data_IF_218198134773
#
_entry.id   IF_218198134773
#
_cell.length_a   1.000
_cell.length_b   1.000
_cell.length_c   1.000
_cell.angle_alpha   90.00
_cell.angle_beta   90.00
_cell.angle_gamma   90.00
#
_symmetry.space_group_name_H-M   'P 1'
#
loop_
_entity.id
_entity.type
_entity.pdbx_description
1 polymer ?
#
# COMPACT_ATOMS: atom_id res chain seq x y z
N UNK A 1 -34.50 35.87 -26.11
CA UNK A 1 -33.20 34.88 -26.20
C UNK A 1 -32.35 34.27 -25.27
N UNK A 2 -32.68 33.45 -24.03
CA UNK A 2 -32.36 33.34 -22.61
C UNK A 2 -31.37 32.13 -23.06
N UNK A 3 -29.93 32.35 -23.16
CA UNK A 3 -29.19 31.14 -23.26
C UNK A 3 -29.14 30.38 -22.23
N UNK A 4 -29.75 29.03 -21.62
CA UNK A 4 -29.15 28.52 -20.65
C UNK A 4 -28.00 27.32 -20.55
N UNK A 5 -27.04 27.72 -20.03
CA UNK A 5 -25.67 26.90 -19.94
C UNK A 5 -25.89 25.63 -18.86
N UNK A 6 -26.53 24.89 -19.49
CA UNK A 6 -26.16 23.12 -18.73
C UNK A 6 -25.10 22.89 -18.23
N UNK A 7 -24.28 22.97 -17.53
CA UNK A 7 -23.25 22.80 -16.36
C UNK A 7 -23.23 21.46 -16.22
N UNK A 8 -22.59 20.34 -17.11
CA UNK A 8 -22.21 19.08 -16.78
C UNK A 8 -20.97 18.56 -16.23
N UNK A 9 -21.60 18.22 -14.77
CA UNK A 9 -20.37 17.41 -13.84
C UNK A 9 -19.52 16.39 -14.44
N UNK A 10 -18.43 16.62 -15.44
CA UNK A 10 -17.78 15.63 -15.73
C UNK A 10 -17.50 14.56 -14.28
N UNK A 11 -18.05 13.90 -14.14
CA UNK A 11 -17.44 12.62 -13.34
C UNK A 11 -16.12 12.00 -14.12
N UNK A 12 -14.79 11.67 -14.14
CA UNK A 12 -13.76 11.18 -14.72
C UNK A 12 -14.71 9.93 -14.06
N UNK A 13 -14.62 8.74 -14.50
CA UNK A 13 -14.95 7.53 -13.73
C UNK A 13 -13.35 6.88 -14.59
N UNK A 14 -12.52 6.55 -13.39
CA UNK A 14 -11.44 5.76 -13.56
C UNK A 14 -11.69 4.48 -13.79
N UNK A 15 -11.50 3.63 -14.59
CA UNK A 15 -11.74 2.82 -15.11
C UNK A 15 -10.45 1.80 -13.87
N UNK A 16 -11.53 1.27 -13.29
CA UNK A 16 -10.72 0.72 -12.25
C UNK A 16 -9.40 -0.95 -12.92
N UNK A 17 -8.49 -0.91 -12.93
CA UNK A 17 -7.58 -1.55 -13.93
C UNK A 17 -7.45 -2.74 -12.89
N UNK A 18 -8.24 -3.73 -12.97
CA UNK A 18 -8.43 -5.41 -12.89
C UNK A 18 -6.97 -5.96 -12.87
N UNK A 19 -6.11 -6.34 -11.66
CA UNK A 19 -4.73 -7.26 -12.05
C UNK A 19 -4.74 -8.56 -12.21
N UNK A 20 -5.97 -8.76 -12.13
CA UNK A 20 -6.37 -10.35 -12.11
C UNK A 20 -5.78 -11.39 -10.45
N UNK A 21 -5.50 -12.32 -10.62
CA UNK A 21 -5.88 -13.58 -9.86
C UNK A 21 -4.36 -13.65 -9.47
N UNK A 22 -3.08 -12.83 -9.59
CA UNK A 22 -2.02 -12.97 -9.41
C UNK A 22 -1.67 -13.09 -7.73
N UNK A 23 -0.67 -13.79 -7.60
CA UNK A 23 -0.13 -13.65 -6.51
C UNK A 23 0.52 -12.19 -5.51
N UNK A 24 0.89 -11.56 -6.83
CA UNK A 24 1.04 -9.64 -6.83
C UNK A 24 0.16 -9.22 -7.62
N UNK A 25 -0.90 -8.79 -7.53
CA UNK A 25 -2.06 -8.43 -7.71
C UNK A 25 -1.42 -7.52 -8.55
N UNK A 26 -1.27 -6.01 -8.03
CA UNK A 26 -0.84 -4.87 -8.04
C UNK A 26 0.56 -4.87 -8.91
N UNK A 27 1.19 -4.44 -10.29
CA UNK A 27 2.52 -5.34 -10.43
C UNK A 27 3.13 -4.01 -10.14
N UNK A 28 3.01 -2.83 -10.59
CA UNK A 28 3.91 -1.72 -10.22
C UNK A 28 4.04 -1.26 -8.79
N UNK A 29 3.38 -2.24 -7.60
CA UNK A 29 3.28 -2.03 -6.15
C UNK A 29 3.98 -3.09 -6.02
N UNK A 30 3.74 -4.12 -6.40
CA UNK A 30 4.33 -5.54 -5.81
C UNK A 30 5.56 -5.91 -6.17
N UNK A 31 6.32 -5.10 -6.61
CA UNK A 31 7.64 -4.78 -6.84
C UNK A 31 8.61 -4.53 -5.69
N UNK A 32 7.94 -3.88 -4.76
CA UNK A 32 8.20 -3.48 -3.36
C UNK A 32 8.64 -4.89 -2.40
N UNK A 33 7.92 -5.93 -2.62
CA UNK A 33 8.45 -6.99 -2.15
C UNK A 33 9.91 -6.74 -2.00
N UNK A 34 10.30 -7.16 -2.91
CA UNK A 34 12.20 -7.84 -4.09
C UNK A 34 12.78 -6.13 -2.97
N UNK A 35 12.59 -5.39 -2.56
CA UNK A 35 13.11 -4.18 -2.08
C UNK A 35 12.93 -4.44 -0.53
N UNK A 36 12.00 -4.93 0.03
CA UNK A 36 12.10 -5.14 1.48
C UNK A 36 12.69 -6.48 2.04
N UNK A 37 12.55 -7.41 0.84
CA UNK A 37 13.01 -8.67 0.95
C UNK A 37 14.71 -9.55 1.40
N UNK A 38 15.27 -8.23 0.22
CA UNK A 38 16.68 -8.59 -0.04
C UNK A 38 17.37 -7.46 0.90
N UNK A 39 18.11 -7.58 1.60
CA UNK A 39 18.96 -6.69 2.37
C UNK A 39 19.55 -6.04 1.06
N UNK A 40 20.36 -5.00 1.05
CA UNK A 40 20.86 -4.41 0.09
C UNK A 40 22.39 -4.48 0.50
N UNK A 41 23.22 -5.55 -0.26
CA UNK A 41 24.31 -5.54 0.10
C UNK A 41 25.02 -6.21 -1.61
N UNK A 42 26.11 -5.68 -1.03
CA UNK A 42 27.62 -6.37 -2.59
C UNK A 42 27.54 -7.91 -1.90
N UNK A 43 27.01 -8.50 -0.84
CA UNK A 43 26.98 -9.88 -1.14
C UNK A 43 26.03 -10.44 -1.91
N UNK A 44 24.69 -9.84 -2.63
CA UNK A 44 23.70 -10.91 -3.41
C UNK A 44 24.31 -11.07 -4.55
N UNK A 45 25.15 -10.20 -5.18
CA UNK A 45 25.76 -9.51 -6.69
C UNK A 45 24.79 -9.60 -7.46
N UNK A 46 23.87 -8.34 -6.94
CA UNK A 46 22.81 -7.76 -7.20
C UNK A 46 23.16 -5.92 -7.69
N UNK A 47 22.89 -5.66 -8.77
CA UNK A 47 23.10 -4.07 -8.94
C UNK A 47 22.29 -3.40 -8.42
N UNK A 48 22.18 -2.56 -7.72
CA UNK A 48 21.54 -1.00 -7.24
C UNK A 48 21.40 0.08 -8.28
N UNK A 49 19.85 -0.12 -9.41
CA UNK A 49 20.30 1.35 -10.77
C UNK A 49 18.87 1.92 -9.73
N UNK A 50 19.00 2.73 -9.51
CA UNK A 50 17.68 4.24 -8.99
C UNK A 50 17.93 5.63 -9.46
N UNK A 51 16.89 5.61 -10.51
CA UNK A 51 17.55 7.11 -10.74
C UNK A 51 16.09 8.65 -10.06
N UNK A 52 16.57 9.36 -9.03
CA UNK A 52 15.83 10.48 -8.48
C UNK A 52 15.09 10.98 -10.06
N UNK A 53 13.60 10.80 -9.92
CA UNK A 53 13.14 11.80 -10.94
C UNK A 53 12.73 12.95 -10.32
N UNK A 54 12.15 13.22 -9.31
CA UNK A 54 12.32 14.60 -8.42
C UNK A 54 12.04 14.35 -7.27
N UNK A 55 12.69 15.47 -6.55
CA UNK A 55 12.61 15.72 -4.79
C UNK A 55 12.07 16.99 -4.66
N UNK A 56 10.53 17.08 -4.14
CA UNK A 56 10.01 18.22 -3.46
C UNK A 56 10.41 18.16 -2.14
N UNK A 57 11.35 19.24 -1.63
CA UNK A 57 11.89 19.12 -0.05
C UNK A 57 10.46 19.73 0.61
N UNK A 58 10.07 18.78 1.77
CA UNK A 58 8.88 19.33 2.81
C UNK A 58 9.28 20.28 3.68
N UNK A 59 8.63 20.76 4.78
CA UNK A 59 8.70 21.55 5.95
C UNK A 59 9.51 21.15 6.48
N UNK A 60 9.60 19.82 7.31
CA UNK A 60 10.61 19.20 7.85
C UNK A 60 11.56 18.46 7.30
N UNK A 61 12.64 18.92 7.43
CA UNK A 61 14.12 18.79 6.96
C UNK A 61 14.76 17.66 6.72
N UNK A 62 13.63 16.29 7.41
CA UNK A 62 14.50 14.90 7.62
C UNK A 62 12.97 14.08 6.70
N UNK A 63 12.28 14.98 5.71
CA UNK A 63 10.90 14.49 5.01
C UNK A 63 10.97 15.22 3.19
N UNK A 64 11.67 14.29 2.61
CA UNK A 64 11.41 14.26 1.53
C UNK A 64 10.68 13.96 0.60
N UNK A 65 9.72 14.17 -0.20
CA UNK A 65 8.47 14.02 -1.02
C UNK A 65 9.38 13.46 -2.47
N UNK A 66 10.47 12.69 -2.41
CA UNK A 66 10.92 12.03 -3.66
C UNK A 66 9.86 11.12 -4.68
N UNK A 67 10.17 11.33 -5.66
CA UNK A 67 9.93 10.51 -7.10
C UNK A 67 11.07 9.74 -7.78
N UNK A 68 10.90 8.49 -7.30
CA UNK A 68 12.48 7.70 -7.94
C UNK A 68 11.89 6.59 -8.84
N UNK A 69 12.88 6.51 -9.72
CA UNK A 69 12.36 5.11 -10.59
C UNK A 69 13.81 4.17 -10.17
N UNK A 70 13.96 2.96 -10.05
CA UNK A 70 14.54 1.85 -9.73
C UNK A 70 14.09 0.86 -10.46
N UNK A 71 15.48 -0.32 -10.87
CA UNK A 71 15.75 -1.25 -11.43
C UNK A 71 15.96 -2.69 -10.32
N UNK A 72 14.81 -3.52 -10.37
CA UNK A 72 15.57 -4.72 -9.96
C UNK A 72 15.63 -6.04 -10.66
N UNK A 73 16.46 -6.74 -10.79
CA UNK A 73 17.00 -8.17 -12.01
C UNK A 73 15.26 -9.34 -11.25
N UNK A 74 14.90 -9.00 -9.78
CA UNK A 74 14.12 -9.99 -9.50
C UNK A 74 12.67 -9.94 -9.60
N UNK A 75 12.37 -8.13 -10.30
CA UNK A 75 11.31 -8.10 -11.14
C UNK A 75 11.07 -8.73 -12.42
N UNK A 76 12.15 -9.11 -13.24
CA UNK A 76 12.05 -9.70 -14.50
C UNK A 76 11.95 -11.29 -14.69
N UNK A 77 11.62 -11.85 -13.73
CA UNK A 77 11.24 -13.62 -13.59
C UNK A 77 9.78 -13.26 -14.29
N UNK A 78 9.99 -14.33 -15.34
CA UNK A 78 8.89 -15.03 -16.08
C UNK A 78 7.66 -15.04 -15.94
N UNK A 79 7.25 -15.18 -14.36
CA UNK A 79 6.01 -14.94 -13.94
C UNK A 79 5.37 -13.83 -13.11
N UNK A 80 6.90 -12.52 -13.31
CA UNK A 80 6.55 -11.21 -12.48
C UNK A 80 5.71 -10.70 -13.67
N UNK A 81 4.26 -9.78 -13.18
CA UNK A 81 3.80 -8.99 -14.80
C UNK A 81 4.78 -7.71 -14.72
N UNK A 82 4.98 -7.32 -16.11
CA UNK A 82 5.90 -5.79 -15.83
C UNK A 82 4.62 -4.73 -14.71
N UNK A 83 5.56 -3.71 -14.59
CA UNK A 83 5.32 -2.35 -14.19
C UNK A 83 4.69 -1.21 -15.15
N UNK A 84 3.92 -0.21 -14.19
CA UNK A 84 3.55 0.69 -15.71
C UNK A 84 4.37 1.54 -16.26
N UNK A 85 5.85 1.10 -15.37
CA UNK A 85 6.75 1.35 -15.78
C UNK A 85 8.26 0.68 -16.96
N UNK A 86 7.36 -0.43 -16.54
CA UNK A 86 8.08 -1.68 -17.84
C UNK A 86 8.92 -2.57 -16.60
N UNK A 87 8.79 -3.82 -17.27
CA UNK A 87 9.56 -5.43 -16.88
C UNK A 87 10.79 -4.67 -15.82
N UNK A 88 10.90 -5.23 -14.58
CA UNK A 88 12.03 -4.99 -13.78
C UNK A 88 11.93 -3.67 -13.47
N UNK A 89 11.83 -2.17 -14.03
CA UNK A 89 11.28 -1.18 -13.13
C UNK A 89 10.46 -1.11 -12.31
N UNK A 90 10.38 0.32 -11.28
CA UNK A 90 9.70 0.51 -10.46
C UNK A 90 9.76 1.84 -10.26
N UNK A 91 8.21 2.58 -10.00
CA UNK A 91 8.54 3.78 -9.90
C UNK A 91 7.76 4.42 -8.67
N UNK A 92 9.04 4.77 -7.75
CA UNK A 92 8.86 4.71 -6.07
C UNK A 92 7.92 6.45 -6.04
N UNK A 93 6.59 6.66 -5.58
CA UNK A 93 6.27 7.78 -5.12
C UNK A 93 5.38 8.04 -4.98
N UNK A 94 5.35 9.01 -3.85
CA UNK A 94 3.59 9.07 -3.03
C UNK A 94 3.55 7.94 -1.88
N UNK A 95 4.13 7.20 -1.90
CA UNK A 95 3.74 6.14 -0.45
C UNK A 95 2.86 4.86 -0.98
N UNK A 96 3.17 3.06 -0.92
CA UNK A 96 2.23 2.58 -1.07
C UNK A 96 2.20 1.51 0.09
N UNK A 97 1.28 0.67 0.60
CA UNK A 97 1.20 -1.06 0.88
C UNK A 97 0.85 -1.59 -0.04
N UNK A 98 1.63 -2.43 -0.41
CA UNK A 98 1.00 -3.65 -1.40
C UNK A 98 0.81 -5.17 -0.44
N UNK A 99 0.12 -5.91 -0.84
CA UNK A 99 -0.70 -7.08 -0.67
C UNK A 99 -0.07 -8.23 -1.36
N UNK A 100 0.74 -8.82 -0.97
CA UNK A 100 1.26 -10.55 -1.64
C UNK A 100 0.26 -11.18 -0.88
N UNK A 101 -0.23 -11.97 -1.86
CA UNK A 101 -1.60 -12.81 -1.59
C UNK A 101 -1.29 -14.17 -1.14
N UNK A 102 -1.18 -14.91 -0.91
CA UNK A 102 -0.53 -16.49 0.19
C UNK A 102 -1.96 -17.17 -0.19
N UNK A 103 -1.58 -18.21 -1.11
CA UNK A 103 -2.64 -18.74 -1.37
C UNK A 103 -3.91 -18.41 -1.94
N UNK A 104 -5.23 -18.35 -1.18
CA UNK A 104 -6.33 -17.42 -2.00
C UNK A 104 -6.48 -16.07 -1.08
N UNK A 105 -7.37 -15.60 -1.23
CA UNK A 105 -7.52 -13.84 -1.21
C UNK A 105 -8.37 -14.58 -0.30
N UNK A 106 -8.23 -13.77 0.92
CA UNK A 106 -9.24 -13.67 2.02
C UNK A 106 -10.60 -13.50 2.04
N UNK A 107 -10.96 -12.79 0.97
CA UNK A 107 -12.22 -12.27 1.02
C UNK A 107 -13.40 -13.71 0.42
N UNK A 108 -12.80 -14.44 -0.42
CA UNK A 108 -13.70 -15.15 -0.53
C UNK A 108 -14.76 -15.98 0.16
N UNK A 109 -14.17 -15.53 1.97
CA UNK A 109 -14.65 -16.44 2.86
C UNK A 109 -15.70 -14.95 3.96
N UNK A 110 -16.29 -14.20 2.71
CA UNK A 110 -16.73 -13.12 3.39
C UNK A 110 -18.27 -13.15 3.82
N UNK A 111 -19.04 -13.84 3.52
CA UNK A 111 -20.18 -14.90 3.48
C UNK A 111 -20.56 -15.94 4.01
N UNK A 112 -20.81 -16.14 6.02
CA UNK A 112 -21.55 -16.97 6.47
C UNK A 112 -22.50 -18.49 6.05
N UNK A 113 -23.10 -17.51 5.05
CA UNK A 113 -24.18 -18.20 4.17
C UNK A 113 -23.86 -18.82 3.45
N UNK A 114 -22.49 -19.04 2.61
CA UNK A 114 -22.09 -19.69 1.35
C UNK A 114 -22.25 -20.63 1.80
N UNK A 115 -22.57 -21.96 0.82
CA UNK A 115 -22.08 -23.35 0.72
C UNK A 115 -20.46 -23.70 0.27
N UNK A 116 -19.49 -24.46 1.89
CA UNK A 116 -18.37 -24.35 1.70
C UNK A 116 -17.90 -22.88 2.38
N UNK A 117 -18.73 -22.19 3.04
CA UNK A 117 -17.95 -21.29 3.85
C UNK A 117 -16.98 -22.09 4.81
N UNK A 118 -15.42 -21.47 5.11
CA UNK A 118 -14.88 -21.79 6.36
C UNK A 118 -14.37 -21.05 6.84
N UNK A 119 -13.58 -20.77 8.12
CA UNK A 119 -13.04 -19.59 8.73
C UNK A 119 -11.67 -19.90 8.09
N UNK A 120 -10.66 -19.18 7.48
CA UNK A 120 -9.42 -19.42 6.42
C UNK A 120 -8.39 -18.80 7.51
N UNK A 121 -7.50 -19.60 7.36
CA UNK A 121 -5.76 -18.60 7.92
C UNK A 121 -5.69 -17.53 6.91
N UNK A 122 -4.85 -16.35 7.42
CA UNK A 122 -4.94 -15.47 6.82
C UNK A 122 -2.98 -15.29 6.71
N UNK A 123 -2.39 -15.44 5.84
CA UNK A 123 -1.34 -15.40 5.43
C UNK A 123 -0.71 -14.77 4.35
N UNK A 124 -1.23 -13.49 4.05
CA UNK A 124 -1.19 -12.38 3.08
C UNK A 124 0.26 -11.67 3.85
N UNK A 125 0.70 -11.25 3.05
CA UNK A 125 1.67 -10.22 3.65
C UNK A 125 1.71 -8.77 2.85
N UNK A 126 2.24 -7.68 4.14
CA UNK A 126 1.62 -6.66 3.42
C UNK A 126 3.00 -6.05 3.75
N UNK A 127 3.86 -5.23 2.04
CA UNK A 127 4.89 -4.66 2.11
C UNK A 127 4.52 -2.73 2.37
N UNK A 128 5.04 -2.39 3.17
CA UNK A 128 4.89 -0.80 3.03
C UNK A 128 6.09 -0.22 2.71
N UNK A 129 6.10 1.28 1.71
CA UNK A 129 6.72 2.01 1.64
C UNK A 129 5.98 3.39 1.76
N UNK A 130 6.80 4.42 2.62
CA UNK A 130 6.40 5.82 2.34
C UNK A 130 7.92 6.52 2.44
N UNK A 131 7.82 7.38 2.79
CA UNK A 131 9.33 8.46 3.10
C UNK A 131 9.58 8.24 4.06
N UNK A 132 10.92 7.78 4.22
CA UNK A 132 11.51 7.46 5.67
C UNK A 132 11.27 6.31 6.17
N UNK A 133 9.87 5.57 5.84
CA UNK A 133 9.72 4.16 6.13
C UNK A 133 9.03 2.96 5.13
N UNK A 134 9.68 2.13 5.55
CA UNK A 134 9.44 0.54 5.18
C UNK A 134 9.66 -0.68 5.77
N UNK A 135 8.67 -1.15 5.15
CA UNK A 135 8.83 -2.32 6.19
C UNK A 135 7.18 -3.52 5.90
N UNK A 136 7.11 -4.58 6.43
CA UNK A 136 6.23 -5.32 6.19
C UNK A 136 5.61 -5.62 7.57
N UNK A 137 4.22 -6.55 7.07
CA UNK A 137 3.48 -6.89 8.51
C UNK A 137 2.69 -7.91 7.98
N UNK A 138 1.78 -8.77 8.84
CA UNK A 138 0.65 -9.95 8.41
C UNK A 138 -0.44 -9.54 9.36
N UNK A 139 -1.48 -10.37 9.05
CA UNK A 139 -2.15 -10.55 9.81
C UNK A 139 -2.34 -11.97 10.17
N UNK A 140 -2.44 -12.04 11.64
CA UNK A 140 -3.23 -14.03 12.01
C UNK A 140 -4.44 -14.09 12.65
N UNK A 141 -5.06 -14.79 11.83
CA UNK A 141 -6.32 -15.24 12.63
C UNK A 141 -6.51 -16.59 13.41
N UNK A 142 -7.27 -16.22 14.69
CA UNK A 142 -7.63 -17.25 15.39
C UNK A 142 -8.84 -17.83 15.22
N UNK A 143 -8.89 -19.30 14.51
CA UNK A 143 -9.92 -19.68 13.63
C UNK A 143 -10.65 -20.13 14.51
N UNK A 144 -10.66 -20.39 15.80
CA UNK A 144 -12.11 -20.60 16.62
C UNK A 144 -12.31 -19.18 17.69
N UNK A 145 -11.83 -18.54 17.77
CA UNK A 145 -12.45 -17.14 18.35
C UNK A 145 -12.89 -16.14 17.59
N UNK A 146 -12.29 -16.49 16.09
CA UNK A 146 -12.60 -15.61 15.11
C UNK A 146 -12.17 -13.75 15.33
N UNK A 147 -11.06 -13.90 16.17
CA UNK A 147 -10.03 -13.01 16.73
C UNK A 147 -8.95 -12.37 15.39
N UNK A 148 -8.77 -11.13 14.79
CA UNK A 148 -7.70 -11.07 13.85
C UNK A 148 -6.46 -10.00 14.67
N UNK A 149 -5.16 -10.36 14.63
CA UNK A 149 -4.13 -10.02 15.43
C UNK A 149 -3.18 -9.85 13.81
N UNK A 150 -2.58 -8.11 13.95
CA UNK A 150 -1.74 -7.51 13.90
C UNK A 150 -0.46 -7.88 13.70
N UNK A 151 0.26 -8.69 13.05
CA UNK A 151 1.97 -8.71 13.29
C UNK A 151 2.79 -7.98 12.93
N UNK A 152 3.55 -7.01 13.44
CA UNK A 152 4.68 -6.11 12.42
C UNK A 152 5.75 -7.32 12.00
N UNK A 153 6.36 -7.71 11.01
CA UNK A 153 7.31 -8.90 10.50
C UNK A 153 8.61 -8.30 10.55
N UNK A 154 8.59 -6.81 10.30
CA UNK A 154 10.04 -5.70 10.09
C UNK A 154 10.27 -5.46 11.65
N UNK A 155 11.74 -5.29 11.96
CA UNK A 155 12.10 -4.78 13.46
C UNK A 155 12.40 -3.73 13.39
N UNK A 156 11.69 -2.93 12.57
CA UNK A 156 11.43 -1.19 13.44
C UNK A 156 10.09 -1.03 14.32
N UNK A 157 10.20 0.34 14.49
CA UNK A 157 9.14 0.62 15.92
C UNK A 157 7.96 0.96 15.30
N UNK A 158 7.48 0.88 13.71
CA UNK A 158 6.22 1.29 13.32
C UNK A 158 5.29 0.77 13.94
N UNK A 159 4.05 1.89 14.38
CA UNK A 159 2.81 1.49 15.09
C UNK A 159 1.52 1.50 13.61
N UNK A 160 1.32 -0.13 13.51
CA UNK A 160 0.52 -0.27 12.46
C UNK A 160 -0.99 -0.02 12.75
N UNK A 161 -1.85 0.96 12.58
CA UNK A 161 -3.40 1.31 12.93
C UNK A 161 -4.46 0.63 11.40
N UNK A 162 -5.44 0.24 11.80
CA UNK A 162 -6.32 0.03 10.09
C UNK A 162 -7.68 -0.09 10.21
N UNK A 163 -8.33 -0.08 9.74
CA UNK A 163 -9.54 0.27 9.90
C UNK A 163 -10.19 -0.70 8.94
N UNK A 164 -10.94 -1.40 9.65
CA UNK A 164 -12.11 -3.09 8.91
C UNK A 164 -13.53 -2.40 8.86
N UNK A 165 -13.99 -3.26 7.76
CA UNK A 165 -15.34 -2.92 7.50
C UNK A 165 -16.25 -4.05 8.32
N UNK A 166 -17.87 -3.61 8.57
CA UNK A 166 -18.86 -4.41 9.34
C UNK A 166 -18.45 -5.74 9.12
N UNK A 167 -17.96 -6.90 7.98
CA UNK A 167 -18.01 -7.78 7.63
C UNK A 167 -17.74 -8.75 8.85
N UNK A 168 -18.88 -9.39 9.56
CA UNK A 168 -18.13 -10.77 10.09
C UNK A 168 -17.67 -11.56 10.45
N UNK A 169 -17.73 -12.02 8.68
CA UNK A 169 -16.87 -13.12 7.88
C UNK A 169 -15.58 -13.59 8.28
N UNK A 170 -15.53 -12.63 7.99
CA UNK A 170 -13.54 -12.39 7.49
C UNK A 170 -13.52 -10.58 7.59
N UNK A 171 -11.88 -10.83 7.68
CA UNK A 171 -11.37 -8.86 7.86
C UNK A 171 -11.27 -8.75 6.70
N UNK A 172 -12.06 -7.68 5.97
CA UNK A 172 -11.61 -6.50 5.21
C UNK A 172 -11.57 -5.27 5.73
N UNK A 173 -10.09 -4.60 4.61
CA UNK A 173 -9.52 -3.56 5.74
C UNK A 173 -9.98 -2.64 4.61
N UNK A 174 -10.06 -1.33 5.37
CA UNK A 174 -10.48 -0.01 4.35
C UNK A 174 -9.74 0.69 4.26
N UNK A 175 -9.06 0.83 5.31
CA UNK A 175 -7.44 2.32 5.40
C UNK A 175 -6.61 1.77 6.58
N UNK A 176 -5.63 2.31 6.54
CA UNK A 176 -3.88 1.91 7.21
C UNK A 176 -3.78 3.30 8.00
N UNK A 177 -3.31 3.87 8.65
CA UNK A 177 -2.53 4.59 9.71
C UNK A 177 -1.09 3.79 10.22
N UNK A 178 -0.16 4.50 9.36
CA UNK A 178 1.43 4.17 10.01
C UNK A 178 2.44 5.12 10.64
N UNK A 179 2.57 5.04 12.29
CA UNK A 179 2.91 6.22 12.67
C UNK A 179 4.09 5.67 12.70
N UNK A 180 5.39 6.34 12.50
CA UNK A 180 6.86 6.26 12.43
C UNK A 180 7.38 6.49 14.20
N UNK A 181 8.18 6.08 14.40
CA UNK A 181 8.75 6.52 15.57
C UNK A 181 9.39 7.92 16.16
N UNK A 182 9.03 9.10 15.00
CA UNK A 182 9.12 10.14 15.52
C UNK A 182 7.72 11.03 15.47
N UNK A 183 6.56 10.04 15.66
CA UNK A 183 5.62 10.69 15.73
C UNK A 183 4.82 11.24 14.22
N UNK A 184 5.26 10.83 13.02
CA UNK A 184 4.72 11.13 11.68
C UNK A 184 3.77 10.36 11.46
N UNK A 185 2.52 10.58 10.70
CA UNK A 185 1.54 10.11 10.26
C UNK A 185 1.22 9.67 9.43
N UNK A 186 0.91 8.52 8.61
CA UNK A 186 0.60 8.01 7.30
C UNK A 186 -0.19 7.50 7.06
N UNK A 187 -1.32 8.18 6.44
CA UNK A 187 -2.87 7.54 5.97
C UNK A 187 -3.04 7.25 4.72
N UNK A 188 -3.04 5.82 4.64
CA UNK A 188 -3.60 5.32 3.45
C UNK A 188 -5.03 5.01 3.09
N UNK A 189 -5.71 5.62 2.87
CA UNK A 189 -7.26 5.69 2.80
C UNK A 189 -7.64 5.23 1.40
N UNK A 190 -6.84 5.40 0.36
CA UNK A 190 -7.16 4.89 -0.98
C UNK A 190 -6.46 3.57 -1.12
N UNK A 191 -6.97 3.08 -2.16
CA UNK A 191 -6.86 1.43 -1.93
C UNK A 191 -7.88 0.78 -3.69
N UNK A 192 -6.46 -0.03 -4.56
CA UNK A 192 -6.70 -0.78 -5.14
C UNK A 192 -8.32 -1.83 -5.36
N UNK A 193 -8.49 -1.63 -6.13
CA UNK A 193 -9.87 -3.32 -6.15
C UNK A 193 -9.30 -4.19 -6.91
N UNK A 194 -9.73 -5.51 -6.97
CA UNK A 194 -9.09 -6.13 -8.05
C UNK A 194 -10.06 -7.37 -7.82
N UNK A 195 -10.30 -8.27 -9.25
CA UNK A 195 -11.67 -8.89 -9.06
C UNK A 195 -10.96 -10.81 -9.47
N UNK A 196 -11.88 -11.73 -8.91
CA UNK A 196 -11.43 -13.25 -9.37
C UNK A 196 -12.20 -13.58 -10.80
N UNK A 197 -11.09 -13.47 -11.51
CA UNK A 197 -11.92 -14.55 -13.12
C UNK A 197 -12.11 -15.50 -13.31
N UNK A 198 -12.10 -16.39 -12.25
CA UNK A 198 -12.19 -17.68 -11.69
C UNK A 198 -14.00 -18.19 -11.78
N UNK A 199 -14.15 -19.06 -12.31
CA UNK A 199 -15.44 -19.28 -13.10
C UNK A 199 -16.32 -19.46 -11.76
N UNK A 200 -16.27 -20.35 -10.28
CA UNK A 200 -16.47 -20.58 -9.22
C UNK A 200 -16.78 -19.13 -8.36
N UNK A 201 -16.01 -17.89 -8.65
CA UNK A 201 -15.65 -16.79 -7.68
C UNK A 201 -15.98 -15.71 -8.59
N UNK A 202 -16.94 -15.51 -9.48
CA UNK A 202 -17.13 -14.53 -10.39
C UNK A 202 -17.29 -13.69 -9.65
N UNK A 203 -16.53 -12.38 -9.85
CA UNK A 203 -16.86 -10.75 -9.31
C UNK A 203 -17.27 -10.68 -7.66
N UNK A 204 -16.19 -11.31 -7.36
CA UNK A 204 -15.48 -11.05 -5.88
C UNK A 204 -14.28 -10.12 -5.92
N UNK A 205 -14.55 -8.91 -5.24
CA UNK A 205 -13.54 -7.76 -5.31
C UNK A 205 -12.94 -7.96 -4.34
N UNK A 206 -11.37 -7.99 -4.00
CA UNK A 206 -10.36 -8.20 -2.98
C UNK A 206 -9.41 -6.85 -2.74
N UNK A 207 -9.13 -6.13 -2.15
CA UNK A 207 -7.88 -5.39 -2.25
C UNK A 207 -6.61 -5.60 -1.92
N UNK A 208 -5.93 -5.14 -3.08
CA UNK A 208 -4.45 -5.98 -3.35
C UNK A 208 -3.33 -4.69 -2.80
N UNK A 209 -3.91 -2.99 -3.03
CA UNK A 209 -2.41 -2.59 -2.23
C UNK A 209 -3.60 -0.97 -2.12
N UNK A 210 -3.22 -0.19 -1.27
CA UNK A 210 -3.77 0.83 -0.50
C UNK A 210 -2.58 2.04 -0.85
N UNK A 211 -2.86 3.13 -1.30
CA UNK A 211 -1.98 4.17 -1.56
C UNK A 211 -2.22 5.42 -0.11
N UNK A 212 -0.84 6.07 0.21
CA UNK A 212 -0.90 7.15 0.71
C UNK A 212 -1.61 8.43 0.11
N UNK A 213 -2.57 8.73 1.17
CA UNK A 213 -3.34 9.92 0.53
C UNK A 213 -2.98 11.44 1.13
N UNK A 214 -2.11 11.03 2.54
CA UNK A 214 -1.72 12.51 3.25
C UNK A 214 -0.81 11.71 4.65
N UNK A 215 0.03 12.73 4.92
CA UNK A 215 1.36 12.81 5.56
C UNK A 215 0.96 13.89 6.81
N UNK A 216 1.10 13.17 7.92
CA UNK A 216 0.90 14.58 8.66
C UNK A 216 2.46 14.29 9.52
N UNK A 217 2.91 15.20 9.52
CA UNK A 217 4.27 15.55 10.38
C UNK A 217 3.57 15.88 11.95
N UNK A 218 4.31 16.17 13.19
CA UNK A 218 4.34 16.66 14.30
C UNK A 218 4.69 18.04 14.16
N UNK A 219 4.06 18.72 14.58
CA UNK A 219 4.20 20.30 14.85
C UNK A 219 5.98 20.34 15.16
N UNK A 220 6.65 20.83 14.44
CA UNK A 220 7.92 21.64 15.14
C UNK A 220 7.68 22.62 15.65
N UNK A 221 7.49 23.01 17.52
CA UNK A 221 7.43 23.92 18.19
C UNK A 221 8.94 25.14 17.98
N UNK A 222 8.53 25.57 16.77
CA UNK A 222 9.26 26.73 16.46
C UNK A 222 8.40 27.84 17.92
N UNK A 223 9.27 28.21 18.56
CA UNK A 223 9.35 28.80 19.66
C UNK A 223 9.03 30.39 18.78
N UNK A 224 8.33 31.48 19.08
CA UNK A 224 8.26 32.50 17.90
C UNK A 224 9.14 33.45 18.45
N UNK A 225 9.55 33.50 17.12
CA UNK A 225 10.60 34.48 16.20
C UNK A 225 9.95 35.74 16.84
N UNK A 226 10.48 36.49 18.48
CA UNK A 226 10.19 37.61 18.89
C UNK A 226 10.58 38.82 18.20
N UNK A 227 10.61 39.33 17.54
CA UNK A 227 11.11 39.94 16.21
C UNK A 227 10.54 41.57 17.41
N UNK A 228 11.24 41.91 18.06
CA UNK A 228 10.82 43.24 18.91
C UNK A 228 12.09 44.13 18.56
N UNK A 229 11.59 45.18 17.72
CA UNK A 229 12.74 46.40 17.32
C UNK A 229 13.50 46.88 17.96
N UNK A 230 15.23 46.85 17.17
CA UNK A 230 16.17 47.95 17.76
C UNK A 230 15.50 48.95 16.77
N UNK A 231 15.19 49.96 17.63
CA UNK A 231 15.20 51.31 17.88
C UNK A 231 16.36 52.06 18.62
#
# INVERSE_FOLDING_TARGET
>A
MLFCIFSQYVKAQREDINFGNFANPVPSVSSLASYNNVPQSNATGLPEIAFPLLELPSRNKNISLGVSLAYNILNTERNEPASDVGTGWSLFGGGVISRKIIDLYDERNDNTTRNGYSKNEFNDIYYYNAPGISGKFRFIRDVNANTFQLVNLSSNKDKIEYVRNSNTATLILDSFTITDAKGNKYFFNDYSRSTSEKILEKNREFRSAFFLQRLLMPAILRSPILLTKIC
#
